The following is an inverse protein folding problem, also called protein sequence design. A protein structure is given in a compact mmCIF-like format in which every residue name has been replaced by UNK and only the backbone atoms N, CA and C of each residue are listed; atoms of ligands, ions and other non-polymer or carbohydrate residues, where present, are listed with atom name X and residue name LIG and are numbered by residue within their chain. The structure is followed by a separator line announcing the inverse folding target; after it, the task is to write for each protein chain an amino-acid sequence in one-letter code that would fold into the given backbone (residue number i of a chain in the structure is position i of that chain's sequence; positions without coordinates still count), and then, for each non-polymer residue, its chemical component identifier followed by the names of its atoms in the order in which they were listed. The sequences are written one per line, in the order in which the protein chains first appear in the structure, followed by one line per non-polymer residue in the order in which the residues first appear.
data_IF_273049875546
#
_entry.id   IF_273049875546
#
_cell.length_a   1.000
_cell.length_b   1.000
_cell.length_c   1.000
_cell.angle_alpha   90.00
_cell.angle_beta   90.00
_cell.angle_gamma   90.00
#
_symmetry.space_group_name_H-M   'P 1'
#
loop_
_entity.id
_entity.type
_entity.pdbx_description
1 polymer ?
#
# COMPACT_ATOMS: atom_id res chain seq x y z
N UNK A 1 33.63 -7.86 -10.40
CA UNK A 1 32.67 -8.20 -9.18
C UNK A 1 31.72 -6.67 -9.14
N UNK A 2 31.38 -6.95 -8.07
CA UNK A 2 31.15 -5.52 -7.07
C UNK A 2 31.73 -5.06 -6.41
N UNK A 3 32.46 -5.50 -6.35
CA UNK A 3 33.75 -5.59 -5.43
C UNK A 3 34.73 -3.98 -6.56
N UNK A 4 34.92 -4.57 -7.78
CA UNK A 4 35.21 -4.13 -8.75
C UNK A 4 34.94 -2.70 -9.43
N UNK A 5 33.13 -2.85 -9.31
CA UNK A 5 32.34 -1.42 -9.64
C UNK A 5 32.49 -0.36 -8.75
N UNK A 6 32.29 -1.05 -7.15
CA UNK A 6 32.63 0.29 -6.22
C UNK A 6 34.20 0.68 -6.34
N UNK A 7 35.01 0.02 -6.34
CA UNK A 7 36.72 0.84 -6.31
C UNK A 7 36.54 1.64 -7.28
N UNK A 8 35.93 1.17 -8.50
CA UNK A 8 35.93 2.68 -9.78
C UNK A 8 34.77 3.46 -9.52
N UNK A 9 34.27 3.79 -8.62
CA UNK A 9 33.53 4.59 -9.07
C UNK A 9 34.46 5.54 -7.98
N UNK A 10 34.85 4.79 -6.90
CA UNK A 10 35.50 5.57 -5.73
C UNK A 10 36.65 6.39 -5.71
N UNK A 11 37.40 5.66 -7.11
CA UNK A 11 38.46 6.43 -7.10
C UNK A 11 38.42 7.56 -8.12
N UNK A 12 37.27 7.56 -8.58
CA UNK A 12 36.82 8.70 -8.96
C UNK A 12 36.44 10.12 -8.28
N UNK A 13 35.80 9.38 -7.13
CA UNK A 13 35.28 10.38 -6.11
C UNK A 13 36.58 10.99 -5.29
N UNK A 14 37.44 10.08 -4.97
CA UNK A 14 38.79 10.71 -4.24
C UNK A 14 39.56 11.33 -4.72
N UNK A 15 39.52 11.66 -6.16
CA UNK A 15 40.08 12.44 -7.07
C UNK A 15 39.52 13.55 -6.48
N UNK A 16 38.10 14.08 -7.01
CA UNK A 16 37.47 15.71 -6.71
C UNK A 16 37.05 16.06 -4.92
N UNK A 17 37.36 15.12 -3.94
CA UNK A 17 36.74 15.50 -2.92
C UNK A 17 38.26 15.01 -1.93
N UNK A 18 39.24 15.96 -1.48
CA UNK A 18 40.06 15.91 -0.99
C UNK A 18 40.40 15.11 0.51
N UNK A 19 39.46 13.96 0.42
CA UNK A 19 39.39 13.36 1.78
C UNK A 19 40.35 12.12 2.20
N UNK A 20 40.86 12.33 3.15
CA UNK A 20 41.97 11.46 3.48
C UNK A 20 41.58 10.06 3.74
N UNK A 21 42.19 8.69 2.28
CA UNK A 21 41.93 7.32 2.37
C UNK A 21 40.77 7.19 1.99
N UNK A 22 39.55 7.80 1.19
CA UNK A 22 38.47 7.04 0.71
C UNK A 22 38.19 5.62 0.45
N UNK A 23 39.51 4.96 0.13
CA UNK A 23 39.62 3.62 -0.20
C UNK A 23 39.71 2.90 1.46
N UNK A 24 40.02 3.05 2.02
CA UNK A 24 40.00 2.67 3.48
C UNK A 24 38.55 2.50 4.22
N UNK A 25 37.85 3.57 4.16
CA UNK A 25 36.54 3.70 4.36
C UNK A 25 35.47 3.42 3.61
N UNK A 26 35.76 2.75 2.26
CA UNK A 26 34.89 2.29 1.51
C UNK A 26 34.96 0.17 1.54
N UNK A 27 36.70 0.04 1.75
CA UNK A 27 36.80 -1.21 2.31
C UNK A 27 36.29 -1.61 3.42
N UNK A 28 36.38 -0.74 4.79
CA UNK A 28 35.34 -0.89 5.55
C UNK A 28 33.55 -1.15 5.38
N UNK A 29 33.34 -0.20 4.81
CA UNK A 29 31.84 -0.53 4.46
C UNK A 29 31.25 -1.54 3.35
N UNK A 30 31.92 -1.91 2.43
CA UNK A 30 31.98 -3.59 1.78
C UNK A 30 32.21 -4.57 2.79
N UNK A 31 33.49 -4.22 3.34
CA UNK A 31 33.70 -5.39 4.71
C UNK A 31 32.29 -5.27 5.32
N UNK A 32 31.56 -4.48 6.18
CA UNK A 32 30.52 -4.25 7.09
C UNK A 32 28.89 -4.93 6.05
N UNK A 33 28.91 -4.80 5.21
CA UNK A 33 28.17 -5.30 3.80
C UNK A 33 28.16 -6.41 4.16
N UNK A 34 29.08 -7.59 3.35
CA UNK A 34 29.85 -8.77 3.69
C UNK A 34 29.51 -9.49 4.97
N UNK A 35 30.08 -8.83 5.78
CA UNK A 35 29.27 -9.31 7.24
C UNK A 35 28.02 -9.73 7.40
N UNK A 36 27.09 -8.43 7.33
CA UNK A 36 25.64 -8.55 7.02
C UNK A 36 24.97 -9.40 6.22
N UNK A 37 25.70 -9.97 5.18
CA UNK A 37 25.29 -10.66 4.10
C UNK A 37 25.63 -12.02 4.52
N UNK A 38 26.54 -12.66 5.10
CA UNK A 38 26.99 -13.70 5.95
C UNK A 38 25.73 -14.19 6.74
N UNK A 39 25.52 -13.03 7.88
CA UNK A 39 24.68 -13.22 8.55
C UNK A 39 23.24 -13.14 8.43
N UNK A 40 22.72 -12.54 7.26
CA UNK A 40 21.18 -13.04 6.64
C UNK A 40 21.64 -14.19 5.95
N UNK A 41 22.41 -14.73 5.54
CA UNK A 41 22.31 -16.43 5.02
C UNK A 41 22.63 -17.26 5.86
N UNK A 42 23.09 -17.23 7.13
CA UNK A 42 23.29 -17.77 8.16
C UNK A 42 21.90 -17.44 8.97
N UNK A 43 21.39 -16.78 8.93
CA UNK A 43 19.93 -16.84 9.22
C UNK A 43 18.81 -17.64 8.55
N UNK A 44 18.79 -17.80 7.28
CA UNK A 44 18.06 -18.19 6.26
C UNK A 44 18.13 -19.91 6.61
N UNK A 45 19.81 -20.29 6.88
CA UNK A 45 19.81 -21.45 7.16
C UNK A 45 19.80 -21.99 8.75
N UNK A 46 19.29 -21.23 9.31
CA UNK A 46 19.20 -21.29 10.86
C UNK A 46 17.31 -21.42 10.46
N UNK A 47 16.52 -20.96 9.82
CA UNK A 47 15.14 -20.87 10.16
C UNK A 47 14.76 -22.06 9.04
N UNK A 48 15.22 -22.73 8.34
CA UNK A 48 15.06 -24.09 7.66
C UNK A 48 15.81 -25.06 8.21
N UNK A 49 16.91 -25.17 9.05
CA UNK A 49 17.21 -26.54 10.08
C UNK A 49 16.31 -27.12 10.98
N UNK A 50 15.48 -28.17 10.25
CA UNK A 50 14.48 -28.90 11.61
C UNK A 50 14.84 -28.95 12.60
N UNK A 51 16.51 -29.45 12.99
CA UNK A 51 16.95 -29.89 14.30
C UNK A 51 16.61 -28.51 15.43
N UNK A 52 16.95 -27.46 14.69
CA UNK A 52 17.04 -26.14 15.65
C UNK A 52 16.23 -25.27 15.38
N UNK A 53 15.25 -25.20 14.30
CA UNK A 53 13.91 -24.26 14.48
C UNK A 53 12.84 -25.04 14.09
N UNK A 54 12.09 -24.15 14.83
CA UNK A 54 10.62 -25.04 14.94
C UNK A 54 9.65 -23.42 14.78
N UNK A 55 9.02 -23.71 13.83
CA UNK A 55 7.81 -21.87 13.33
C UNK A 55 6.49 -22.58 14.47
N UNK A 56 6.27 -21.69 15.40
CA UNK A 56 4.74 -21.82 15.83
C UNK A 56 3.62 -20.55 15.55
N UNK A 57 2.86 -21.23 14.67
CA UNK A 57 1.12 -20.23 13.81
C UNK A 57 0.37 -20.49 15.52
N UNK A 58 0.22 -18.72 14.77
CA UNK A 58 -0.42 -18.62 15.87
C UNK A 58 -1.83 -17.68 15.52
N UNK A 59 -3.47 -18.26 16.00
CA UNK A 59 -4.52 -17.81 15.38
C UNK A 59 -5.74 -17.38 16.37
N UNK A 60 -6.59 -16.50 15.67
CA UNK A 60 -7.78 -16.23 16.63
C UNK A 60 -9.15 -17.57 15.97
N UNK A 61 -10.05 -18.29 16.61
CA UNK A 61 -10.98 -18.88 16.17
C UNK A 61 -12.21 -17.77 15.22
N UNK A 62 -11.29 -16.78 13.90
CA UNK A 62 -12.12 -15.97 13.38
C UNK A 62 -11.88 -16.44 11.58
N UNK A 63 -12.51 -16.29 11.08
CA UNK A 63 -12.51 -16.87 9.20
C UNK A 63 -11.46 -16.02 8.33
N UNK A 64 -10.91 -14.71 9.05
CA UNK A 64 -9.98 -14.08 8.52
C UNK A 64 -8.34 -14.57 8.96
N UNK A 65 -8.80 -14.62 10.25
CA UNK A 65 -7.48 -15.27 11.15
C UNK A 65 -6.95 -16.60 10.34
N UNK A 66 -8.16 -17.63 10.15
CA UNK A 66 -7.58 -18.58 9.78
C UNK A 66 -7.32 -18.78 8.46
N UNK A 67 -7.79 -18.12 7.54
CA UNK A 67 -7.36 -17.83 6.09
C UNK A 67 -6.26 -17.27 6.11
N UNK A 68 -5.48 -16.22 6.75
CA UNK A 68 -4.39 -15.67 6.75
C UNK A 68 -2.86 -16.63 7.45
N UNK A 69 -3.82 -17.03 8.50
CA UNK A 69 -2.69 -18.04 8.96
C UNK A 69 -2.49 -19.33 7.78
N UNK A 70 -3.35 -20.02 7.58
CA UNK A 70 -3.09 -20.62 5.87
C UNK A 70 -2.36 -20.45 4.99
N UNK A 71 -2.33 -19.01 4.16
CA UNK A 71 -1.58 -18.35 3.72
C UNK A 71 -0.09 -18.69 3.96
N UNK A 72 0.14 -18.21 5.52
CA UNK A 72 1.08 -18.19 6.14
C UNK A 72 2.19 -19.40 6.05
N UNK A 73 1.30 -20.12 6.31
CA UNK A 73 1.76 -21.76 6.28
C UNK A 73 2.60 -22.22 4.90
N UNK A 74 1.68 -21.79 3.99
CA UNK A 74 1.66 -21.96 2.31
C UNK A 74 3.01 -21.54 2.20
N UNK A 75 3.19 -20.10 2.64
CA UNK A 75 4.74 -19.34 2.37
C UNK A 75 5.84 -20.02 3.23
N UNK A 76 6.05 -20.53 4.41
CA UNK A 76 6.55 -21.31 5.37
C UNK A 76 6.88 -22.11 5.08
N UNK A 77 6.00 -22.78 4.39
CA UNK A 77 6.51 -25.08 3.66
C UNK A 77 7.09 -24.09 2.74
N UNK A 78 6.47 -23.36 1.53
CA UNK A 78 7.13 -23.28 0.22
C UNK A 78 9.15 -23.22 0.35
N UNK A 79 9.09 -22.58 1.46
CA UNK A 79 10.79 -22.09 2.12
C UNK A 79 11.73 -22.79 2.51
N UNK A 80 10.65 -24.40 2.92
CA UNK A 80 11.67 -25.17 3.73
C UNK A 80 11.55 -24.74 4.82
N UNK A 81 10.40 -23.96 5.73
CA UNK A 81 10.87 -23.59 7.03
C UNK A 81 9.82 -24.12 8.12
N UNK A 82 10.36 -25.21 8.86
CA UNK A 82 9.86 -26.54 9.29
C UNK A 82 8.28 -25.44 10.30
N UNK A 83 6.92 -26.50 10.34
CA UNK A 83 6.35 -25.82 11.01
C UNK A 83 5.43 -26.95 11.76
N UNK A 84 5.67 -27.14 12.89
CA UNK A 84 4.68 -28.28 13.74
C UNK A 84 3.76 -28.04 14.68
N UNK A 85 3.17 -26.96 15.08
CA UNK A 85 2.41 -26.11 15.61
C UNK A 85 1.26 -25.51 15.15
N UNK A 86 0.27 -25.25 15.71
CA UNK A 86 -0.86 -24.05 15.68
C UNK A 86 -1.69 -23.94 16.72
N UNK A 87 -1.59 -23.14 17.52
CA UNK A 87 -2.08 -22.31 18.39
C UNK A 87 -3.32 -21.40 18.20
N UNK A 88 -4.21 -21.86 18.51
CA UNK A 88 -5.47 -21.07 18.40
C UNK A 88 -5.83 -20.34 19.70
N UNK A 89 -5.90 -19.08 20.05
CA UNK A 89 -6.25 -18.56 21.07
C UNK A 89 -7.32 -17.32 21.14
N UNK A 90 -7.75 -17.20 22.64
CA UNK A 90 -8.85 -16.31 22.52
C UNK A 90 -10.24 -17.47 22.54
N UNK A 91 -9.76 -18.29 22.25
CA UNK A 91 -11.29 -19.68 22.48
C UNK A 91 -11.91 -19.73 23.77
N UNK A 92 -13.17 -18.98 23.56
CA UNK A 92 -14.47 -18.73 24.83
C UNK A 92 -14.96 -20.39 24.84
N UNK A 93 -14.77 -20.50 26.60
CA UNK A 93 -15.18 -21.89 26.90
C UNK A 93 -16.81 -21.20 26.92
N UNK A 94 -17.54 -22.62 26.66
CA UNK A 94 -19.05 -22.83 26.39
C UNK A 94 -19.91 -22.32 27.88
N UNK A 95 -19.21 -22.55 29.24
CA UNK A 95 -19.91 -22.28 30.58
C UNK A 95 -19.39 -20.65 30.63
N UNK A 96 -18.93 -20.42 30.11
CA UNK A 96 -17.89 -18.54 30.38
C UNK A 96 -18.62 -17.76 29.93
N UNK A 97 -19.40 -17.64 28.94
CA UNK A 97 -20.12 -16.48 27.91
C UNK A 97 -20.89 -15.57 28.67
N UNK A 98 -21.41 -15.69 29.55
CA UNK A 98 -22.32 -14.26 30.45
C UNK A 98 -21.20 -13.94 31.41
N UNK A 99 -20.15 -14.46 31.75
CA UNK A 99 -18.59 -13.34 32.42
C UNK A 99 -17.60 -12.71 31.20
N UNK A 100 -18.01 -13.71 29.98
CA UNK A 100 -16.99 -13.12 29.27
C UNK A 100 -17.44 -11.92 28.73
N UNK A 101 -19.06 -11.76 27.90
CA UNK A 101 -19.98 -10.68 27.68
C UNK A 101 -20.00 -9.79 28.66
N UNK A 102 -19.89 -9.92 29.98
CA UNK A 102 -19.83 -8.60 31.20
C UNK A 102 -18.75 -7.94 30.86
N UNK A 103 -17.58 -8.88 30.77
CA UNK A 103 -15.91 -8.30 30.53
C UNK A 103 -15.71 -7.61 29.41
N UNK A 104 -16.12 -8.00 28.10
CA UNK A 104 -16.39 -6.83 26.75
C UNK A 104 -16.85 -5.71 26.60
N UNK A 105 -18.29 -5.89 27.67
CA UNK A 105 -19.05 -4.62 27.63
C UNK A 105 -18.25 -3.40 28.83
N UNK A 106 -17.66 -3.77 29.86
CA UNK A 106 -16.76 -3.37 30.47
C UNK A 106 -15.22 -2.45 30.13
N UNK A 107 -15.17 -3.39 29.16
CA UNK A 107 -13.45 -2.89 28.48
C UNK A 107 -13.96 -2.08 27.62
N UNK A 108 -14.74 -2.23 26.81
CA UNK A 108 -15.45 -1.53 25.33
C UNK A 108 -15.78 0.28 26.17
N UNK A 109 -16.32 -0.26 27.78
CA UNK A 109 -17.07 1.17 28.14
C UNK A 109 -15.71 1.92 28.76
N UNK A 110 -15.11 1.30 29.41
CA UNK A 110 -13.72 2.00 29.84
C UNK A 110 -12.72 2.58 28.89
N UNK A 111 -12.88 2.16 27.52
CA UNK A 111 -11.82 3.04 26.24
C UNK A 111 -12.87 3.78 25.59
N UNK A 112 -14.23 3.89 25.31
CA UNK A 112 -15.11 4.89 24.77
C UNK A 112 -14.79 6.39 26.41
N UNK A 113 -14.83 5.79 27.39
CA UNK A 113 -14.35 6.93 28.40
C UNK A 113 -13.28 7.62 28.07
N UNK A 114 -12.21 6.74 27.82
CA UNK A 114 -10.68 6.90 27.75
C UNK A 114 -10.80 8.23 25.99
N UNK A 115 -11.28 7.60 25.40
CA UNK A 115 -11.66 8.74 24.17
C UNK A 115 -12.41 10.02 24.64
N UNK A 116 -13.53 10.08 25.19
CA UNK A 116 -14.60 10.96 25.48
C UNK A 116 -13.59 12.05 26.78
N UNK A 117 -13.19 11.34 27.39
CA UNK A 117 -12.85 12.05 28.36
C UNK A 117 -11.71 13.17 28.18
N UNK A 118 -11.03 13.34 27.03
CA UNK A 118 -10.42 13.97 26.72
C UNK A 118 -8.36 13.57 27.01
N UNK A 119 -8.74 12.50 27.32
CA UNK A 119 -7.57 11.78 28.07
C UNK A 119 -6.88 10.61 26.68
N UNK A 120 -7.37 10.76 25.77
CA UNK A 120 -6.63 10.65 24.15
C UNK A 120 -6.85 11.80 23.74
N UNK A 121 -5.49 11.75 22.33
CA UNK A 121 -5.49 12.64 21.39
C UNK A 121 -7.12 12.37 20.48
N UNK A 122 -7.52 11.08 20.22
CA UNK A 122 -8.82 10.95 19.75
C UNK A 122 -9.72 11.72 20.05
N UNK A 123 -9.77 12.46 21.30
CA UNK A 123 -10.97 13.05 21.95
C UNK A 123 -11.15 14.61 20.80
N UNK A 124 -10.55 14.84 20.50
CA UNK A 124 -10.61 15.96 19.29
C UNK A 124 -11.12 15.60 17.95
N UNK A 125 -11.53 14.43 17.69
CA UNK A 125 -12.01 13.59 16.80
C UNK A 125 -13.51 13.89 16.75
N UNK A 126 -14.44 13.88 15.77
CA UNK A 126 -15.73 13.88 15.80
C UNK A 126 -15.91 12.05 15.64
N UNK A 127 -17.11 11.76 17.22
CA UNK A 127 -17.20 10.37 16.98
C UNK A 127 -18.58 9.92 16.76
N UNK A 128 -18.51 8.97 15.88
CA UNK A 128 -19.13 7.98 15.31
C UNK A 128 -19.24 6.85 15.96
N UNK A 129 -20.82 6.45 16.49
CA UNK A 129 -20.49 4.94 17.33
C UNK A 129 -21.12 3.79 16.54
N UNK A 130 -21.13 3.26 16.23
CA UNK A 130 -21.47 1.53 15.40
C UNK A 130 -21.47 0.53 16.14
N UNK A 131 -22.73 0.02 16.60
CA UNK A 131 -22.62 -1.25 17.22
C UNK A 131 -22.54 -2.17 16.37
N UNK A 132 -22.62 -3.54 17.42
CA UNK A 132 -22.41 -5.16 16.41
C UNK A 132 -23.33 -5.09 16.00
N UNK A 133 -23.08 -5.68 14.88
CA UNK A 133 -24.39 -6.36 14.31
C UNK A 133 -23.70 -7.77 14.35
N UNK A 134 -25.21 -8.65 14.11
CA UNK A 134 -25.07 -9.90 14.20
C UNK A 134 -24.51 -10.81 13.27
N UNK A 135 -24.42 -10.05 11.80
CA UNK A 135 -24.33 -10.20 10.47
C UNK A 135 -23.07 -9.47 9.91
N UNK A 136 -22.19 -9.76 9.08
CA UNK A 136 -21.72 -8.79 8.73
C UNK A 136 -22.23 -8.78 7.45
N UNK A 137 -22.09 -6.95 7.46
CA UNK A 137 -22.10 -6.12 6.55
C UNK A 137 -21.46 -6.11 5.02
N UNK A 138 -22.12 -6.32 3.87
CA UNK A 138 -21.68 -7.04 2.86
C UNK A 138 -22.90 -6.98 1.94
N UNK A 139 -23.14 -6.33 1.06
CA UNK A 139 -23.53 -5.59 0.01
C UNK A 139 -24.47 -4.38 -0.25
N UNK A 140 -24.84 -3.88 -1.08
CA UNK A 140 -25.21 -2.51 -1.16
C UNK A 140 -26.34 -2.07 -0.02
N UNK A 141 -27.21 -2.68 0.09
CA UNK A 141 -27.91 -2.61 1.25
C UNK A 141 -27.65 -2.49 2.39
N UNK A 142 -26.77 -3.51 3.05
CA UNK A 142 -26.11 -3.36 4.26
C UNK A 142 -25.12 -2.24 4.73
N UNK A 143 -24.74 -2.02 3.10
CA UNK A 143 -24.05 -0.92 3.41
C UNK A 143 -24.82 0.17 3.60
N UNK A 144 -25.39 0.64 3.18
CA UNK A 144 -26.39 1.52 3.08
C UNK A 144 -26.59 1.79 4.11
N UNK A 145 -27.29 0.70 5.13
CA UNK A 145 -28.12 1.10 6.77
C UNK A 145 -26.68 1.33 7.36
N UNK A 146 -25.23 0.74 6.79
CA UNK A 146 -24.06 0.98 7.86
C UNK A 146 -24.11 2.60 7.59
N UNK A 147 -23.86 2.27 6.56
CA UNK A 147 -23.44 4.50 6.13
C UNK A 147 -24.74 5.07 6.93
N UNK A 148 -26.02 5.31 7.22
CA UNK A 148 -26.85 5.52 7.91
C UNK A 148 -26.76 6.25 9.24
N UNK A 149 -26.47 4.56 9.79
CA UNK A 149 -26.11 4.24 11.30
C UNK A 149 -24.24 5.21 11.82
N UNK A 150 -23.34 4.94 11.11
CA UNK A 150 -22.29 5.62 11.02
C UNK A 150 -22.51 7.43 10.68
N UNK A 151 -23.27 7.66 9.96
CA UNK A 151 -22.89 8.60 9.28
C UNK A 151 -24.46 10.01 9.21
N UNK A 152 -25.28 9.23 9.10
CA UNK A 152 -26.79 10.14 9.09
C UNK A 152 -26.81 10.96 11.00
N UNK A 153 -28.32 11.05 10.91
CA UNK A 153 -29.20 11.30 12.01
C UNK A 153 -28.31 12.66 12.87
N UNK A 154 -27.39 12.68 14.07
CA UNK A 154 -26.86 13.14 14.95
C UNK A 154 -25.63 13.41 14.15
N UNK A 155 -25.08 12.51 13.64
CA UNK A 155 -23.82 12.51 12.93
C UNK A 155 -23.95 13.00 11.36
N UNK A 156 -24.93 13.56 10.52
CA UNK A 156 -25.03 14.09 9.38
C UNK A 156 -23.73 15.17 9.29
N UNK A 157 -24.39 16.30 10.02
CA UNK A 157 -23.60 17.45 9.92
C UNK A 157 -21.98 17.08 9.61
N UNK A 158 -21.40 15.96 10.44
CA UNK A 158 -20.04 15.64 10.69
C UNK A 158 -19.53 15.49 8.78
N UNK A 159 -20.54 15.48 8.21
CA UNK A 159 -19.52 15.23 6.89
C UNK A 159 -20.27 16.51 5.93
N UNK A 160 -21.29 17.01 6.41
CA UNK A 160 -21.59 18.09 5.66
C UNK A 160 -20.51 18.81 4.97
N UNK A 161 -19.55 19.25 5.43
CA UNK A 161 -18.43 19.90 5.09
C UNK A 161 -17.85 19.21 3.72
N UNK A 162 -17.35 18.42 3.66
CA UNK A 162 -16.87 17.02 2.37
C UNK A 162 -17.83 16.67 1.62
N UNK A 163 -19.25 16.87 2.00
CA UNK A 163 -20.18 16.77 1.22
C UNK A 163 -20.81 18.14 0.32
N UNK A 164 -20.73 19.06 1.12
CA UNK A 164 -20.86 20.73 0.21
C UNK A 164 -19.89 21.29 0.14
N UNK A 165 -18.43 20.98 0.05
CA UNK A 165 -17.18 21.44 -0.19
C UNK A 165 -17.35 21.16 -2.00
N UNK A 166 -17.16 22.23 -2.94
CA UNK A 166 -16.58 22.72 -4.37
C UNK A 166 -15.69 21.72 -4.66
N UNK A 167 -15.22 21.02 -5.74
CA UNK A 167 -14.04 20.28 -6.29
C UNK A 167 -13.94 19.08 -5.43
N UNK A 168 -12.84 18.59 -6.22
CA UNK A 168 -12.86 16.84 -6.28
C UNK A 168 -12.48 16.78 -4.42
N UNK A 169 -12.70 15.71 -3.77
CA UNK A 169 -12.50 15.62 -2.32
C UNK A 169 -12.08 13.98 -2.39
N UNK A 170 -10.61 13.67 -1.74
CA UNK A 170 -10.43 12.28 -1.11
C UNK A 170 -10.65 12.33 0.15
N UNK A 171 -10.98 11.08 0.47
CA UNK A 171 -11.93 10.38 1.81
C UNK A 171 -10.88 9.28 2.00
N UNK A 172 -10.01 9.34 2.91
CA UNK A 172 -8.68 8.15 2.73
C UNK A 172 -9.29 7.29 4.11
N UNK A 173 -9.53 6.01 4.23
CA UNK A 173 -9.92 5.20 5.55
C UNK A 173 -8.88 4.06 5.96
N UNK A 174 -8.18 4.67 7.13
CA UNK A 174 -7.28 4.10 7.28
C UNK A 174 -7.81 3.25 8.87
N UNK A 175 -6.75 2.49 9.41
CA UNK A 175 -7.05 1.12 10.41
C UNK A 175 -6.51 0.30 10.63
N UNK A 176 -6.62 -0.42 11.80
CA UNK A 176 -5.77 -1.76 11.83
C UNK A 176 -6.70 -2.49 11.25
N UNK A 177 -5.77 -4.10 11.11
CA UNK A 177 -6.60 -4.91 10.82
C UNK A 177 -8.05 -5.60 11.31
N UNK A 178 -8.89 -6.14 10.75
CA UNK A 178 -9.99 -6.34 11.52
C UNK A 178 -10.92 -5.58 11.75
N UNK A 179 -10.79 -4.22 11.67
CA UNK A 179 -11.64 -3.03 12.56
C UNK A 179 -12.64 -2.73 11.69
N UNK A 180 -13.24 -3.42 10.30
CA UNK A 180 -14.06 -3.22 9.12
C UNK A 180 -13.80 -1.58 8.65
N UNK A 181 -12.51 -1.37 8.25
CA UNK A 181 -12.10 -0.65 7.07
C UNK A 181 -13.23 -0.06 5.83
N UNK A 182 -12.85 -1.64 5.13
CA UNK A 182 -13.18 -1.51 3.63
C UNK A 182 -14.91 -1.40 3.94
N UNK A 183 -15.89 -2.09 4.70
CA UNK A 183 -17.65 -2.09 4.95
C UNK A 183 -17.64 -0.49 5.44
N UNK A 184 -16.58 -0.11 6.28
CA UNK A 184 -17.07 1.88 6.33
C UNK A 184 -16.40 2.56 5.03
N UNK A 185 -15.57 2.09 4.37
CA UNK A 185 -15.45 3.15 3.13
C UNK A 185 -16.13 2.56 2.62
N UNK A 186 -16.54 2.02 2.15
CA UNK A 186 -17.66 1.23 0.81
C UNK A 186 -19.01 1.92 1.29
N UNK A 187 -19.36 2.06 3.06
CA UNK A 187 -20.54 2.41 2.91
C UNK A 187 -20.68 4.13 3.20
N UNK A 188 -19.39 5.01 3.31
CA UNK A 188 -19.39 5.98 2.91
C UNK A 188 -19.28 6.63 1.47
N UNK A 189 -18.63 5.54 0.24
CA UNK A 189 -19.18 5.94 -1.01
C UNK A 189 -20.98 5.75 -1.63
N UNK A 190 -20.90 4.36 -1.25
CA UNK A 190 -22.55 4.61 -1.26
C UNK A 190 -23.46 5.67 -0.57
N UNK A 191 -22.94 6.11 0.13
CA UNK A 191 -23.59 7.70 0.82
C UNK A 191 -23.57 8.61 0.52
N UNK A 192 -22.39 8.70 -0.46
CA UNK A 192 -21.96 10.22 -1.23
C UNK A 192 -22.76 10.08 -2.29
N UNK A 193 -22.86 8.79 -2.86
CA UNK A 193 -23.24 8.58 -4.43
C UNK A 193 -24.86 8.64 -4.33
N UNK A 194 -25.82 8.22 -3.17
CA UNK A 194 -26.83 8.23 -2.75
C UNK A 194 -27.53 9.79 -2.64
N UNK A 195 -26.20 10.85 -2.37
CA UNK A 195 -26.38 12.02 -2.31
C UNK A 195 -26.33 12.63 -3.43
N UNK A 196 -26.48 12.42 -4.67
CA UNK A 196 -26.18 12.44 -5.92
C UNK A 196 -24.93 12.86 -6.41
N UNK A 197 -23.84 12.08 -5.69
CA UNK A 197 -22.36 13.25 -6.27
C UNK A 197 -21.73 11.59 -7.01
N UNK A 198 -20.95 12.32 -7.95
CA UNK A 198 -20.75 11.08 -8.82
C UNK A 198 -19.33 10.98 -7.51
N UNK A 199 -19.11 9.27 -7.51
CA UNK A 199 -18.45 8.69 -6.52
C UNK A 199 -17.42 7.63 -6.95
N UNK A 200 -16.04 7.71 -6.66
CA UNK A 200 -15.43 6.48 -6.79
C UNK A 200 -14.79 5.82 -5.61
N UNK A 201 -15.06 4.79 -5.38
CA UNK A 201 -14.35 3.95 -4.74
C UNK A 201 -12.76 3.46 -4.80
N UNK A 202 -11.99 3.00 -4.34
CA UNK A 202 -10.88 2.89 -4.53
C UNK A 202 -10.52 1.37 -3.99
N UNK A 203 -10.24 0.56 -3.63
CA UNK A 203 -9.36 -0.46 -2.88
C UNK A 203 -7.93 -0.65 -2.97
N UNK A 204 -6.89 -0.02 -2.48
CA UNK A 204 -5.25 -1.03 -2.46
C UNK A 204 -4.99 -2.26 -1.85
N UNK A 205 -5.78 -2.34 -0.90
CA UNK A 205 -5.76 -3.63 -0.28
C UNK A 205 -5.50 -4.76 -1.08
N UNK A 206 -4.47 -5.66 -0.89
CA UNK A 206 -4.09 -6.60 -1.85
C UNK A 206 -4.98 -8.43 -1.61
N UNK A 207 -6.09 -8.23 -0.15
CA UNK A 207 -7.08 -9.55 -0.23
C UNK A 207 -8.31 -9.21 -0.82
N UNK A 208 -8.35 -8.25 -1.75
CA UNK A 208 -9.63 -8.07 -2.72
C UNK A 208 -10.72 -8.16 -2.16
N UNK A 209 -10.97 -7.18 -0.94
CA UNK A 209 -11.62 -6.95 0.10
C UNK A 209 -12.70 -6.02 -0.27
N UNK A 210 -12.38 -5.75 -1.15
CA UNK A 210 -13.98 -4.27 -1.77
C UNK A 210 -14.90 -5.32 -2.85
N UNK A 211 -14.60 -6.24 -3.54
CA UNK A 211 -15.11 -7.14 -4.06
C UNK A 211 -16.33 -7.65 -3.57
N UNK A 212 -15.73 -8.45 -2.26
CA UNK A 212 -16.21 -8.88 -1.37
C UNK A 212 -17.58 -8.60 -0.46
N UNK A 213 -16.87 -6.76 -0.32
CA UNK A 213 -18.20 -5.74 0.52
C UNK A 213 -18.91 -5.32 -0.16
N UNK A 214 -18.54 -5.37 -2.05
CA UNK A 214 -20.13 -4.80 -2.58
C UNK A 214 -20.86 -5.98 -3.06
N UNK A 215 -20.07 -7.09 -2.66
CA UNK A 215 -21.01 -8.55 -3.30
C UNK A 215 -20.72 -8.49 -4.89
N UNK A 216 -19.68 -8.00 -5.68
CA UNK A 216 -19.84 -7.35 -7.04
C UNK A 216 -18.16 -7.40 -7.72
N UNK A 217 -17.58 -8.08 -8.54
CA UNK A 217 -16.77 -7.80 -9.13
C UNK A 217 -15.72 -6.65 -9.90
N UNK A 218 -15.49 -6.19 -8.69
CA UNK A 218 -14.60 -4.58 -9.22
C UNK A 218 -13.24 -4.55 -9.44
N UNK A 219 -12.62 -6.02 -9.68
CA UNK A 219 -11.43 -6.02 -9.90
C UNK A 219 -11.06 -5.90 -11.05
N UNK A 220 -9.58 -5.96 -11.47
CA UNK A 220 -9.16 -5.82 -13.01
C UNK A 220 -8.46 -4.32 -13.33
N UNK A 221 -8.46 -3.76 -12.04
CA UNK A 221 -7.84 -1.66 -12.32
C UNK A 221 -8.33 -1.04 -12.86
N UNK A 222 -9.62 -1.05 -13.83
CA UNK A 222 -10.23 0.32 -13.70
C UNK A 222 -11.41 0.01 -13.69
N UNK A 223 -12.25 1.39 -13.31
CA UNK A 223 -13.54 1.52 -12.50
C UNK A 223 -15.15 0.97 -13.42
N UNK A 224 -15.45 0.24 -12.34
CA UNK A 224 -16.93 -0.35 -12.82
C UNK A 224 -17.52 -0.40 -11.82
N UNK A 225 -18.82 0.22 -12.80
CA UNK A 225 -20.26 0.73 -11.87
C UNK A 225 -20.45 -0.12 -10.71
N UNK A 226 -21.08 0.20 -10.03
CA UNK A 226 -21.44 -0.99 -8.70
C UNK A 226 -23.35 -0.65 -8.81
N UNK A 227 -23.90 -1.60 -9.00
CA UNK A 227 -25.36 -2.32 -9.16
C UNK A 227 -25.84 -1.68 -8.09
N UNK A 228 -26.75 -1.48 -8.20
CA UNK A 228 -27.93 -0.95 -6.98
C UNK A 228 -27.52 0.63 -6.07
N UNK A 229 -26.49 1.11 -6.80
CA UNK A 229 -26.19 2.40 -6.80
C UNK A 229 -25.98 3.62 -7.60
N UNK A 230 -26.66 4.55 -7.97
CA UNK A 230 -26.58 5.10 -8.73
C UNK A 230 -25.24 6.39 -8.85
N UNK A 231 -24.51 6.83 -9.85
CA UNK A 231 -23.56 7.59 -9.54
C UNK A 231 -22.09 7.21 -8.81
N UNK A 232 -21.77 5.72 -8.41
CA UNK A 232 -20.85 4.99 -7.72
C UNK A 232 -20.18 3.97 -8.79
N UNK A 233 -19.19 4.04 -8.87
CA UNK A 233 -17.55 3.90 -9.76
C UNK A 233 -16.79 3.01 -8.34
N UNK A 234 -16.31 1.53 -8.45
CA UNK A 234 -15.30 0.83 -7.73
C UNK A 234 -14.34 0.32 -8.90
N UNK A 235 -13.43 -0.08 -8.14
CA UNK A 235 -12.22 -0.35 -8.97
C UNK A 235 -11.25 -0.79 -7.49
N UNK A 236 -10.32 -2.34 -7.41
CA UNK A 236 -9.80 -2.66 -6.52
C UNK A 236 -7.96 -2.80 -7.86
N UNK A 237 -7.25 -2.03 -6.99
CA UNK A 237 -5.94 -1.72 -7.67
C UNK A 237 -4.72 -2.90 -7.05
N UNK A 238 -4.28 -3.68 -7.51
CA UNK A 238 -2.98 -4.29 -7.40
C UNK A 238 -1.61 -3.95 -7.45
N UNK A 239 -1.34 -3.92 -6.28
CA UNK A 239 0.04 -3.16 -6.03
C UNK A 239 1.05 -3.55 -6.59
N UNK A 240 1.21 -5.49 -6.69
CA UNK A 240 2.03 -5.94 -7.89
C UNK A 240 1.83 -5.73 -9.28
N UNK A 241 0.70 -5.59 -10.34
CA UNK A 241 0.57 -4.85 -10.97
C UNK A 241 1.08 -3.10 -11.46
N UNK A 242 0.50 -2.64 -9.96
CA UNK A 242 1.37 -0.98 -10.07
C UNK A 242 2.60 -1.17 -10.02
N UNK A 243 3.38 -1.90 -9.41
CA UNK A 243 4.57 -1.73 -9.59
C UNK A 243 5.10 -2.36 -10.79
N UNK A 244 4.90 -3.70 -11.33
CA UNK A 244 5.08 -3.68 -12.45
C UNK A 244 5.14 -2.59 -13.98
N UNK A 245 3.98 -2.44 -13.67
CA UNK A 245 3.81 -1.06 -14.47
C UNK A 245 4.88 -0.23 -14.42
N UNK A 246 5.17 0.26 -13.41
CA UNK A 246 5.96 1.59 -12.97
C UNK A 246 7.40 0.94 -13.45
N UNK A 247 7.34 0.03 -12.64
CA UNK A 247 8.83 -0.97 -13.47
C UNK A 247 8.96 -1.22 -15.04
N UNK A 248 8.30 -1.33 -15.94
CA UNK A 248 7.84 -1.22 -17.12
C UNK A 248 7.79 0.20 -17.87
N UNK A 249 7.27 1.19 -17.44
CA UNK A 249 7.24 2.44 -17.30
C UNK A 249 8.60 2.82 -17.93
N UNK A 250 9.35 2.82 -16.54
CA UNK A 250 10.74 3.11 -16.05
C UNK A 250 12.16 2.19 -16.97
N UNK A 251 11.32 0.95 -16.90
CA UNK A 251 12.25 0.03 -17.89
C UNK A 251 12.10 0.58 -19.79
N UNK A 252 10.86 1.04 -19.76
CA UNK A 252 10.99 1.42 -21.02
C UNK A 252 11.30 3.08 -21.80
N UNK A 253 12.03 3.41 -20.66
CA UNK A 253 13.07 4.86 -21.09
C UNK A 253 13.78 4.10 -22.01
N UNK A 254 13.96 3.58 -23.10
CA UNK A 254 15.26 2.88 -23.56
C UNK A 254 16.30 4.05 -24.01
N UNK A 255 17.29 3.58 -24.17
CA UNK A 255 18.30 4.27 -24.99
C UNK A 255 18.26 4.96 -26.00
N UNK A 256 17.33 4.38 -27.03
CA UNK A 256 16.73 4.89 -28.75
C UNK A 256 16.01 6.50 -27.93
N UNK A 257 15.14 6.24 -27.05
CA UNK A 257 14.72 7.62 -27.07
C UNK A 257 15.68 8.69 -26.95
N UNK A 258 17.04 8.56 -25.87
CA UNK A 258 17.72 9.17 -26.11
C UNK A 258 18.48 9.74 -27.44
N UNK A 259 18.47 9.41 -28.49
CA UNK A 259 18.68 9.14 -29.72
C UNK A 259 20.25 9.02 -30.24
N UNK A 260 20.78 8.06 -29.16
CA UNK A 260 21.59 7.00 -28.95
C UNK A 260 21.84 5.94 -30.06
N UNK A 261 20.93 5.96 -31.06
CA UNK A 261 21.61 4.44 -32.16
C UNK A 261 22.92 4.51 -32.34
N UNK A 262 23.31 3.68 -31.74
CA UNK A 262 24.39 2.93 -32.43
C UNK A 262 25.56 2.30 -31.06
N UNK A 263 25.67 3.78 -30.17
CA UNK A 263 26.44 3.13 -28.97
C UNK A 263 25.85 3.00 -27.35
N UNK A 264 24.62 2.51 -28.02
CA UNK A 264 23.96 2.28 -26.84
C UNK A 264 24.15 0.56 -26.27
N UNK A 265 24.52 -0.17 -27.23
CA UNK A 265 24.86 -1.59 -26.52
C UNK A 265 26.25 -1.83 -25.43
N UNK A 266 27.00 -0.90 -26.08
CA UNK A 266 28.34 -1.30 -25.33
C UNK A 266 28.15 0.23 -24.35
N UNK A 267 27.70 1.34 -24.35
CA UNK A 267 27.70 1.90 -23.20
C UNK A 267 26.14 1.37 -22.37
N UNK A 268 25.34 0.51 -22.10
CA UNK A 268 24.89 0.29 -21.35
C UNK A 268 25.27 -0.60 -20.54
N UNK A 269 26.23 -1.87 -20.92
CA UNK A 269 26.83 -3.25 -20.70
C UNK A 269 27.66 -2.28 -19.76
N UNK A 270 28.67 -0.97 -20.14
CA UNK A 270 29.89 -0.17 -19.36
C UNK A 270 28.86 0.55 -18.27
N UNK A 271 27.76 1.11 -18.21
CA UNK A 271 27.08 1.63 -17.72
C UNK A 271 26.37 0.89 -16.04
N UNK A 272 26.27 -0.17 -16.78
CA UNK A 272 25.81 -1.21 -15.44
C UNK A 272 24.49 -0.80 -15.08
N UNK A 273 23.88 -0.85 -16.53
CA UNK A 273 21.87 -0.34 -15.98
C UNK A 273 21.47 -1.99 -15.07
N UNK A 274 22.43 -2.75 -14.95
CA UNK A 274 21.65 -3.77 -14.30
C UNK A 274 21.58 -3.63 -12.86
N UNK A 275 22.30 -2.41 -12.10
CA UNK A 275 22.93 -1.80 -11.18
C UNK A 275 21.91 -0.33 -11.27
N UNK A 276 21.11 -0.66 -12.02
CA UNK A 276 19.36 0.25 -11.78
C UNK A 276 18.36 -1.05 -11.86
N UNK A 277 18.25 -1.67 -12.43
CA UNK A 277 17.74 -2.99 -12.50
C UNK A 277 17.20 -3.38 -11.31
N UNK A 278 18.48 -3.44 -10.38
CA UNK A 278 18.44 -4.10 -9.01
C UNK A 278 18.38 -3.48 -8.10
N UNK A 279 18.36 -1.65 -8.30
CA UNK A 279 16.93 -0.79 -7.49
C UNK A 279 16.18 -0.87 -7.82
N UNK A 280 15.96 -1.39 -9.24
CA UNK A 280 14.21 -1.36 -9.12
C UNK A 280 13.60 -2.67 -9.14
N UNK A 281 14.06 -3.53 -8.43
CA UNK A 281 13.98 -4.74 -7.63
C UNK A 281 14.25 -4.73 -6.27
N UNK A 282 14.62 -3.43 -5.78
CA UNK A 282 14.55 -3.16 -4.68
C UNK A 282 13.82 -2.60 -3.93
N UNK A 283 12.27 -1.79 -4.90
CA UNK A 283 11.12 -1.33 -4.22
C UNK A 283 11.51 -1.66 -2.69
N UNK A 284 11.12 -0.54 -1.57
CA UNK A 284 11.05 -0.86 -0.20
C UNK A 284 10.22 -1.54 -0.21
N UNK A 285 9.53 -2.37 0.65
CA UNK A 285 8.05 -2.42 0.98
C UNK A 285 7.51 -1.71 1.64
N UNK A 286 6.54 -1.59 0.99
CA UNK A 286 5.33 -0.29 1.59
C UNK A 286 5.32 1.16 0.47
N UNK A 287 5.99 0.73 -0.67
CA UNK A 287 5.73 1.51 -1.66
C UNK A 287 5.14 1.45 -2.97
N UNK A 288 4.47 -0.07 -2.60
CA UNK A 288 3.78 -0.64 -4.19
C UNK A 288 2.37 -0.21 -3.59
N UNK A 289 1.88 0.41 -2.12
CA UNK A 289 0.72 1.12 -1.84
C UNK A 289 1.05 2.77 -2.77
N UNK A 290 1.75 3.35 -2.45
CA UNK A 290 2.17 4.53 -3.16
C UNK A 290 2.14 4.85 -4.61
N UNK A 291 2.48 3.38 -5.23
CA UNK A 291 2.52 3.73 -6.37
C UNK A 291 1.20 3.32 -6.90
N UNK A 292 0.32 2.51 -6.67
CA UNK A 292 -1.06 2.11 -6.84
C UNK A 292 -2.02 3.64 -6.16
N UNK A 293 -1.51 4.14 -5.19
CA UNK A 293 -2.46 5.60 -4.96
C UNK A 293 -1.85 6.25 -6.18
N UNK A 294 -0.60 6.61 -6.72
CA UNK A 294 0.16 7.67 -7.85
C UNK A 294 -0.84 7.05 -9.40
N UNK A 295 -1.40 6.07 -9.29
CA UNK A 295 -2.05 5.65 -10.46
C UNK A 295 -3.39 5.39 -10.20
N UNK A 296 -3.92 5.65 -8.84
CA UNK A 296 -5.48 6.17 -8.98
C UNK A 296 -5.34 7.32 -8.88
N UNK A 297 -4.45 8.62 -8.85
CA UNK A 297 -4.32 10.10 -8.64
C UNK A 297 -4.57 10.06 -10.31
N UNK A 298 -4.00 9.70 -10.95
CA UNK A 298 -3.45 9.69 -12.61
C UNK A 298 -4.86 9.66 -13.22
N UNK A 299 -5.70 8.27 -12.76
CA UNK A 299 -6.44 7.79 -13.04
C UNK A 299 -7.79 9.12 -13.30
N UNK A 300 -7.55 9.86 -12.12
CA UNK A 300 -8.68 10.85 -11.37
C UNK A 300 -8.54 12.33 -11.89
N UNK A 301 -7.25 12.47 -12.12
CA UNK A 301 -6.84 13.77 -12.70
C UNK A 301 -7.51 13.69 -14.11
N UNK A 302 -8.35 15.01 -14.46
CA UNK A 302 -8.68 15.63 -15.36
C UNK A 302 -7.47 16.19 -16.85
N UNK A 303 -7.76 15.39 -17.31
CA UNK A 303 -6.35 15.42 -18.81
C UNK A 303 -6.64 17.46 -19.29
N UNK A 304 -6.27 18.23 -18.10
CA UNK A 304 -6.54 19.79 -18.60
C UNK A 304 -6.36 20.15 -17.57
N UNK A 305 -4.72 20.23 -16.85
CA UNK A 305 -4.45 21.29 -15.46
C UNK A 305 -2.51 21.17 -15.66
N UNK A 306 -2.06 22.45 -17.05
CA UNK A 306 -1.25 23.04 -17.26
C UNK A 306 0.28 22.14 -17.01
N UNK A 307 1.16 21.97 -18.21
CA UNK A 307 2.47 22.01 -18.29
C UNK A 307 3.11 20.47 -18.71
N UNK A 308 2.74 19.96 -19.84
CA UNK A 308 3.58 19.31 -20.74
C UNK A 308 3.52 19.12 -21.88
N UNK A 309 3.84 20.16 -22.57
CA UNK A 309 3.81 19.61 -24.44
C UNK A 309 4.95 18.62 -24.42
N UNK A 310 4.44 18.10 -25.07
CA UNK A 310 5.51 17.27 -26.21
C UNK A 310 6.53 16.59 -25.90
N UNK A 311 5.92 14.94 -25.75
CA UNK A 311 6.81 13.82 -26.06
C UNK A 311 5.48 12.70 -26.74
N UNK A 312 6.11 12.58 -28.41
CA UNK A 312 5.45 12.16 -29.19
C UNK A 312 5.29 10.46 -28.49
N UNK A 313 4.77 9.63 -28.37
CA UNK A 313 4.85 8.00 -28.22
C UNK A 313 3.37 7.83 -28.50
N UNK A 314 2.98 6.90 -28.74
CA UNK A 314 1.59 5.85 -29.02
C UNK A 314 1.90 4.93 -27.87
N UNK A 315 1.53 5.61 -26.64
CA UNK A 315 0.94 4.72 -25.69
C UNK A 315 -0.42 4.06 -25.71
N UNK A 316 -1.02 3.50 -26.23
CA UNK A 316 -1.90 2.38 -26.57
C UNK A 316 -2.55 1.79 -25.21
N UNK A 317 -2.80 2.31 -24.23
CA UNK A 317 -2.82 2.19 -22.97
C UNK A 317 -3.50 2.65 -21.77
N UNK A 318 -4.87 3.02 -21.52
CA UNK A 318 -5.28 3.84 -20.64
C UNK A 318 -5.82 5.07 -20.79
N UNK A 319 -5.87 5.53 -21.84
CA UNK A 319 -6.58 6.67 -21.94
C UNK A 319 -8.10 7.12 -22.35
N UNK A 320 -8.77 6.46 -21.42
CA UNK A 320 -10.19 6.06 -21.66
C UNK A 320 -11.25 6.30 -21.14
N UNK A 321 -10.99 7.13 -19.90
CA UNK A 321 -12.19 7.25 -18.80
C UNK A 321 -11.48 9.06 -18.37
N UNK A 322 -12.17 9.73 -19.46
CA UNK A 322 -11.62 11.28 -18.54
C UNK A 322 -13.32 11.68 -17.76
N UNK A 323 -13.70 10.94 -17.04
CA UNK A 323 -14.82 11.09 -16.34
C UNK A 323 -13.91 11.49 -14.82
N UNK A 324 -14.46 13.10 -14.47
CA UNK A 324 -14.25 13.47 -13.11
C UNK A 324 -15.44 12.99 -12.36
N UNK A 325 -14.56 12.51 -10.91
CA UNK A 325 -15.54 11.80 -10.08
C UNK A 325 -16.06 13.68 -8.67
N UNK A 326 -16.33 13.71 -8.62
CA UNK A 326 -16.77 14.69 -7.20
C UNK A 326 -16.32 14.13 -5.77
N UNK A 327 -15.87 12.95 -5.50
CA UNK A 327 -15.43 12.53 -4.70
C UNK A 327 -14.58 11.24 -4.77
N UNK A 328 -13.75 10.86 -4.17
CA UNK A 328 -12.88 9.70 -4.24
C UNK A 328 -12.91 9.28 -3.01
N UNK A 329 -12.93 8.28 -2.45
CA UNK A 329 -12.93 7.49 -1.14
C UNK A 329 -11.98 6.17 -1.61
N UNK A 330 -10.99 6.11 -0.65
CA UNK A 330 -9.59 5.25 -0.71
C UNK A 330 -10.09 4.25 0.68
N UNK A 331 -10.06 3.06 0.31
CA UNK A 331 -9.81 1.87 0.94
C UNK A 331 -8.37 1.52 1.14
N UNK A 332 -7.51 1.77 1.98
CA UNK A 332 -6.58 1.50 2.26
C UNK A 332 -5.83 0.30 2.72
N UNK A 333 -5.16 -0.49 2.39
CA UNK A 333 -4.49 -1.26 3.47
C UNK A 333 -4.15 -0.66 5.12
N UNK A 334 -3.98 -1.85 6.00
CA UNK A 334 -3.41 -1.31 7.42
C UNK A 334 -2.26 -0.54 7.63
N UNK A 335 -2.70 0.50 8.49
CA UNK A 335 -2.16 1.82 8.54
C UNK A 335 -0.67 2.13 8.53
N UNK A 336 -0.03 1.21 8.96
CA UNK A 336 1.93 0.55 8.94
C UNK A 336 2.47 1.32 7.88
N UNK A 337 1.72 1.38 6.99
CA UNK A 337 2.87 2.23 5.35
C UNK A 337 2.41 3.44 5.11
N UNK A 338 0.93 3.87 5.29
CA UNK A 338 0.17 5.35 4.68
C UNK A 338 1.05 6.65 4.91
N UNK A 339 1.20 6.36 6.12
CA UNK A 339 2.13 7.20 6.45
C UNK A 339 3.72 7.95 5.94
N UNK A 340 4.12 6.93 4.93
CA UNK A 340 4.93 6.96 4.34
C UNK A 340 4.94 7.37 2.82
N UNK A 341 3.48 8.00 2.74
CA UNK A 341 3.53 8.65 1.29
C UNK A 341 4.12 9.71 1.89
N UNK A 342 4.07 10.29 3.28
CA UNK A 342 5.08 11.46 3.26
C UNK A 342 6.39 11.78 3.06
N UNK A 343 6.69 11.13 2.74
CA UNK A 343 8.31 10.74 2.53
C UNK A 343 8.68 10.07 0.78
N UNK A 344 7.48 10.16 0.37
CA UNK A 344 7.26 10.08 -1.16
C UNK A 344 8.22 10.89 -2.27
N UNK A 345 8.13 11.80 -1.87
CA UNK A 345 9.04 13.31 -2.24
C UNK A 345 10.53 13.14 -2.10
N UNK A 346 11.22 12.87 -0.93
CA UNK A 346 11.86 12.23 -0.89
C UNK A 346 12.85 11.45 -1.52
N UNK A 347 11.89 10.26 -1.77
CA UNK A 347 12.47 8.85 -2.18
C UNK A 347 12.40 9.31 -3.94
N UNK A 348 11.62 10.12 -4.62
CA UNK A 348 11.57 10.99 -5.74
C UNK A 348 13.27 11.59 -5.97
N UNK A 349 12.97 12.77 -5.17
CA UNK A 349 14.15 13.60 -4.99
C UNK A 349 15.55 12.99 -4.94
N UNK A 350 15.66 11.35 -4.31
CA UNK A 350 17.10 11.03 -4.25
C UNK A 350 16.83 9.82 -5.65
N UNK A 351 16.15 9.39 -6.20
CA UNK A 351 15.81 8.96 -7.75
C UNK A 351 16.27 9.91 -8.84
N UNK A 352 15.62 11.05 -8.48
CA UNK A 352 16.01 12.14 -9.78
C UNK A 352 17.64 12.49 -9.40
N UNK A 353 18.45 12.61 -8.27
CA UNK A 353 19.22 12.72 -7.59
C UNK A 353 20.38 11.88 -8.81
N UNK A 354 19.99 10.64 -8.14
CA UNK A 354 20.59 9.58 -8.86
C UNK A 354 20.76 9.67 -10.80
N UNK A 355 19.77 9.80 -11.22
CA UNK A 355 19.07 10.06 -12.71
C UNK A 355 20.44 11.31 -12.90
N UNK A 356 20.11 12.32 -12.56
CA UNK A 356 20.87 13.02 -12.71
C UNK A 356 22.80 13.16 -13.35
N UNK A 357 22.95 12.42 -11.28
CA UNK A 357 24.36 12.22 -11.35
C UNK A 357 24.94 10.59 -12.12
N UNK A 358 24.09 9.99 -13.03
CA UNK A 358 24.15 9.29 -14.24
C UNK A 358 24.29 10.05 -15.19
N UNK A 359 23.57 10.95 -15.10
CA UNK A 359 23.83 11.80 -16.52
C UNK A 359 24.63 12.68 -16.77
N UNK A 360 25.71 13.57 -15.65
CA UNK A 360 26.55 14.30 -15.48
C UNK A 360 27.90 13.30 -15.89
N UNK A 361 27.47 12.23 -15.68
CA UNK A 361 28.45 11.09 -15.81
C UNK A 361 29.17 10.72 -17.31
N UNK A 362 27.92 11.25 -17.78
CA UNK A 362 27.95 10.97 -19.30
C UNK A 362 27.86 12.39 -20.18
N UNK A 363 28.09 13.02 -19.74
CA UNK A 363 28.71 14.39 -20.40
C UNK A 363 30.34 14.59 -20.25
#
# INVERSE_FOLDING_TARGET
SLRTRLQGAVALLGALSGVENPAAKIDAAVEKLQRWQARVANLQSLLTDPEVTDFVVVAIPSRLSVAESARLLSSLVSQDVPVSQLVVNQIIAQDATAAYLGRVVKEQQRALKTIESGSSPLAKLQLSRVPFFDLEIRGVFPLKFLGGVAFGGEHEDIWEETLKADGDRFVFVGGKGGVGKTSTSSSIAVRLADSGLSTLIVSTDPAHSLSDALMQDVGGGKPVVVNGVEGLEAMEVSTEEAAERFRSAIGGFRASDLGLGGVAEELVSKLGLDDLADVLDSIPPGLDELLALAEVLALVQPSGADGAADAGGEAEGLSATAKGFDRIVLDTAPTGHTLRLLAFPVFLDNLLNKLISLRTRLQ
#
